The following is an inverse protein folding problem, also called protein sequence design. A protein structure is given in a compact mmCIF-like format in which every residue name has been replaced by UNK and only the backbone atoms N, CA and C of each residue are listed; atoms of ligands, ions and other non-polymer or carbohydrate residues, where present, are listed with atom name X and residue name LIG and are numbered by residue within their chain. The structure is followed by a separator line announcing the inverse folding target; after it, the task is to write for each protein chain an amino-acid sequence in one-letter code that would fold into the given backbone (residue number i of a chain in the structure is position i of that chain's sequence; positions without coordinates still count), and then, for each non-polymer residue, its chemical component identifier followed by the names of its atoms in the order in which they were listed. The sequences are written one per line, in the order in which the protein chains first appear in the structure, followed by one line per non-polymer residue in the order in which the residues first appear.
data_IF_279811701587
#
_entry.id   IF_279811701587
#
_cell.length_a   1.000
_cell.length_b   1.000
_cell.length_c   1.000
_cell.angle_alpha   90.00
_cell.angle_beta   90.00
_cell.angle_gamma   90.00
#
_symmetry.space_group_name_H-M   'P 1'
#
loop_
_entity.id
_entity.type
_entity.pdbx_description
1 polymer ?
#
# COMPACT_ATOMS: atom_id res chain seq x y z
N UNK A 1 14.34 -11.40 -0.50
CA UNK A 1 12.91 -11.89 0.83
C UNK A 1 12.05 -13.19 -0.22
N UNK A 2 11.70 -13.96 0.52
CA UNK A 2 10.85 -15.41 0.45
C UNK A 2 9.65 -15.08 1.45
N UNK A 3 8.63 -15.23 0.67
CA UNK A 3 7.25 -15.22 2.27
C UNK A 3 6.55 -16.15 1.18
N UNK A 4 5.44 -16.72 2.16
CA UNK A 4 4.30 -17.64 1.85
C UNK A 4 3.23 -16.74 1.21
N UNK A 5 2.07 -17.02 0.44
CA UNK A 5 0.80 -16.26 0.12
C UNK A 5 0.59 -15.96 1.64
N UNK A 6 -0.29 -14.76 1.67
CA UNK A 6 -0.74 -14.59 3.24
C UNK A 6 0.09 -13.54 3.99
N UNK A 7 1.60 -13.71 3.84
CA UNK A 7 2.55 -12.64 4.45
C UNK A 7 2.20 -11.04 4.14
N UNK A 8 2.82 -10.40 5.37
CA UNK A 8 2.47 -8.77 5.41
C UNK A 8 3.86 -8.23 5.67
N UNK A 9 4.59 -7.69 4.21
CA UNK A 9 5.65 -7.04 4.55
C UNK A 9 5.52 -5.55 4.60
N UNK A 10 6.34 -4.95 5.48
CA UNK A 10 6.28 -3.60 5.87
C UNK A 10 7.48 -2.93 5.41
N UNK A 11 7.96 -1.63 4.85
CA UNK A 11 9.12 -1.16 4.67
C UNK A 11 8.67 0.64 4.34
N UNK A 12 9.48 1.31 5.01
CA UNK A 12 9.84 2.76 4.75
C UNK A 12 9.63 3.14 3.33
N UNK A 13 8.75 3.61 3.21
CA UNK A 13 9.05 4.61 1.80
C UNK A 13 10.33 5.57 1.19
N UNK A 14 11.22 5.32 2.05
CA UNK A 14 12.19 5.99 1.98
C UNK A 14 13.57 4.42 1.55
N UNK A 15 12.84 3.58 1.81
CA UNK A 15 13.73 2.07 1.28
C UNK A 15 13.89 2.11 -0.16
N UNK A 16 15.34 2.30 -0.79
CA UNK A 16 15.20 1.63 -2.19
C UNK A 16 14.79 0.36 -2.44
N UNK A 17 14.12 -0.22 -3.16
CA UNK A 17 13.64 -1.70 -3.77
C UNK A 17 13.40 -1.36 -5.21
N UNK A 18 13.90 -3.02 -5.55
CA UNK A 18 13.34 -3.13 -6.76
C UNK A 18 13.02 -5.01 -6.82
N UNK A 19 12.24 -5.08 -8.61
CA UNK A 19 12.31 -6.34 -8.28
C UNK A 19 12.61 -6.86 -9.65
N UNK A 20 12.56 -8.18 -9.67
CA UNK A 20 13.33 -8.52 -11.29
C UNK A 20 11.94 -9.44 -12.02
N UNK A 21 12.25 -9.48 -13.38
CA UNK A 21 11.60 -10.20 -13.99
C UNK A 21 11.36 -11.92 -13.67
N UNK A 22 9.95 -11.90 -13.04
CA UNK A 22 9.98 -13.66 -13.04
C UNK A 22 9.96 -14.49 -14.15
N UNK A 23 10.54 -14.84 -14.19
CA UNK A 23 10.86 -16.51 -15.01
C UNK A 23 10.13 -17.54 -14.81
N UNK A 24 9.14 -17.53 -13.95
CA UNK A 24 8.45 -18.66 -13.74
C UNK A 24 7.29 -19.01 -14.33
N UNK A 25 6.35 -20.06 -14.59
CA UNK A 25 5.22 -19.70 -15.11
C UNK A 25 3.81 -20.09 -14.13
N UNK A 26 4.46 -19.11 -13.03
CA UNK A 26 3.59 -19.44 -11.70
C UNK A 26 3.43 -17.61 -11.41
N UNK A 27 2.21 -17.01 -11.07
CA UNK A 27 1.94 -15.56 -10.58
C UNK A 27 2.55 -15.09 -9.58
N UNK A 28 2.94 -13.90 -9.43
CA UNK A 28 3.55 -13.35 -8.39
C UNK A 28 2.91 -12.25 -7.89
N UNK A 29 1.92 -12.29 -7.63
CA UNK A 29 0.80 -11.22 -6.81
C UNK A 29 1.08 -10.43 -5.51
N UNK A 30 1.07 -9.32 -5.21
CA UNK A 30 0.80 -8.92 -4.04
C UNK A 30 0.05 -7.17 -3.93
N UNK A 31 -1.06 -6.57 -3.09
CA UNK A 31 -1.51 -6.09 -2.46
C UNK A 31 -0.02 -5.18 -2.49
N UNK A 32 -0.34 -3.43 -2.20
CA UNK A 32 0.35 -2.62 -2.31
C UNK A 32 -0.40 -1.34 -1.67
N UNK A 33 -0.12 -1.35 -0.13
CA UNK A 33 -1.20 -0.05 0.36
C UNK A 33 0.02 0.59 1.13
N UNK A 34 -0.30 2.46 1.38
CA UNK A 34 0.76 2.66 1.57
C UNK A 34 0.14 3.77 2.80
N UNK A 35 0.29 3.73 3.89
CA UNK A 35 0.17 4.74 5.06
C UNK A 35 1.17 5.74 5.07
N UNK A 36 0.29 7.01 5.20
CA UNK A 36 1.01 8.11 5.80
C UNK A 36 0.18 8.81 6.59
N UNK A 37 0.60 9.77 7.43
CA UNK A 37 0.14 10.57 8.65
C UNK A 37 -1.00 11.83 7.75
N UNK A 38 -0.46 11.91 6.78
CA UNK A 38 -1.05 13.00 6.04
C UNK A 38 -1.57 12.58 4.43
N UNK A 39 -2.97 12.36 3.80
CA UNK A 39 -3.34 12.64 2.39
C UNK A 39 -2.02 12.94 1.47
N UNK A 40 -1.50 11.47 0.23
CA UNK A 40 -0.70 12.06 -0.08
C UNK A 40 -1.29 12.41 -1.33
N UNK A 41 -0.74 13.99 -2.10
CA UNK A 41 -1.21 14.85 -3.35
C UNK A 41 -0.45 14.14 -4.41
N UNK A 42 -0.95 14.52 -5.66
CA UNK A 42 -0.59 14.48 -7.03
C UNK A 42 0.39 15.51 -7.47
N UNK A 43 1.10 15.43 -8.17
CA UNK A 43 2.38 16.71 -8.28
C UNK A 43 1.52 17.59 -8.78
N UNK A 44 0.60 18.16 -9.08
CA UNK A 44 0.13 19.20 -9.46
C UNK A 44 -0.86 19.54 -8.25
N UNK A 45 -1.15 18.80 -7.24
CA UNK A 45 -1.67 19.14 -6.09
C UNK A 45 -3.39 19.37 -6.62
N UNK A 46 -3.76 18.65 -7.28
CA UNK A 46 -5.18 19.08 -7.36
C UNK A 46 -6.01 17.92 -7.19
N UNK A 47 -5.47 16.64 -6.82
CA UNK A 47 -5.88 15.28 -6.73
C UNK A 47 -4.96 14.24 -5.57
N UNK A 48 -5.91 13.41 -4.98
CA UNK A 48 -4.87 12.47 -4.19
C UNK A 48 -4.02 11.47 -4.53
N UNK A 49 -3.04 11.10 -4.36
CA UNK A 49 -2.19 10.27 -5.32
C UNK A 49 -2.61 8.83 -4.29
N UNK A 50 -3.45 8.13 -5.02
CA UNK A 50 -4.11 6.29 -4.82
C UNK A 50 -5.35 7.05 -3.89
N UNK A 51 -5.53 5.80 -3.53
CA UNK A 51 -6.86 6.30 -2.36
C UNK A 51 -6.63 6.79 -1.06
N UNK A 52 -7.17 7.54 -0.71
CA UNK A 52 -6.54 8.75 0.43
C UNK A 52 -7.70 8.33 1.08
N UNK A 53 -8.55 7.12 1.47
CA UNK A 53 -9.63 6.53 2.81
C UNK A 53 -8.29 7.04 4.22
N UNK A 54 -9.48 7.48 4.65
CA UNK A 54 -9.17 7.90 6.47
C UNK A 54 -9.02 6.67 6.91
N UNK A 55 -8.36 6.12 6.88
CA UNK A 55 -7.40 4.77 7.86
C UNK A 55 -8.47 5.13 9.49
N UNK A 56 -7.95 6.81 10.15
CA UNK A 56 -8.45 6.66 11.25
C UNK A 56 -9.08 7.94 11.27
N UNK A 57 -10.50 8.31 11.99
CA UNK A 57 -11.33 9.64 11.97
C UNK A 57 -11.19 9.73 13.65
N UNK A 58 -10.92 10.73 13.93
CA UNK A 58 -11.23 10.77 15.46
C UNK A 58 -10.48 10.47 16.86
N UNK A 59 -9.54 9.38 15.54
CA UNK A 59 -9.19 8.42 16.78
C UNK A 59 -9.36 7.05 17.32
N UNK A 60 -10.70 7.01 16.42
CA UNK A 60 -11.83 5.72 16.39
C UNK A 60 -10.86 5.09 14.55
N UNK A 61 -10.38 3.84 14.73
CA UNK A 61 -10.40 2.62 13.63
C UNK A 61 -11.66 2.78 13.07
N UNK A 62 -11.38 2.80 11.52
CA UNK A 62 -12.90 2.80 10.74
C UNK A 62 -12.83 1.32 10.24
N UNK A 63 -14.08 0.60 10.78
CA UNK A 63 -13.86 -0.95 10.26
C UNK A 63 -14.62 -0.51 9.20
N UNK A 64 -14.34 -0.60 7.57
CA UNK A 64 -15.06 -1.14 6.78
C UNK A 64 -15.91 -2.22 6.23
N UNK A 65 -16.48 -2.80 7.39
CA UNK A 65 -17.28 -3.51 7.12
C UNK A 65 -18.63 -3.70 6.62
N UNK A 66 -18.51 -2.65 6.19
CA UNK A 66 -20.72 -2.25 5.52
C UNK A 66 -19.94 -0.94 4.11
N UNK A 67 -20.19 -1.48 2.98
CA UNK A 67 -20.23 -0.81 1.76
C UNK A 67 -20.83 -1.34 0.59
#
# INVERSE_FOLDING_TARGET
MTCPAGSIVVFSSLTLHCSSANRSNALRSAYNIQYAPVPLMSEDNQSFRHKADPFIVQSETIDETNQ
#
